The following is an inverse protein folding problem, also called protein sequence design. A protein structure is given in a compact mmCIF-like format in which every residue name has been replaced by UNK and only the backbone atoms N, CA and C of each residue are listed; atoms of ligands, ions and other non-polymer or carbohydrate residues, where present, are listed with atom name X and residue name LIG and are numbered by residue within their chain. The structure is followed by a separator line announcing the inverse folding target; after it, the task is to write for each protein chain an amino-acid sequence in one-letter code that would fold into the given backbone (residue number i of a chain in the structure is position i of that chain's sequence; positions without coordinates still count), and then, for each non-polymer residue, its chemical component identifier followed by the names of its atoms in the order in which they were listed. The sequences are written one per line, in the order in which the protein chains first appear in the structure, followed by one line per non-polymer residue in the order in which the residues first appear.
data_IF_440493346805
#
_entry.id   IF_440493346805
#
_cell.length_a   1.000
_cell.length_b   1.000
_cell.length_c   1.000
_cell.angle_alpha   90.00
_cell.angle_beta   90.00
_cell.angle_gamma   90.00
#
_symmetry.space_group_name_H-M   'P 1'
#
loop_
_entity.id
_entity.type
_entity.pdbx_description
1 polymer ?
#
# COMPACT_ATOMS: atom_id res chain seq x y z
N UNK A 1 -12.36 -23.74 23.75
CA UNK A 1 -13.39 -23.11 22.74
C UNK A 1 -11.90 -21.91 22.16
N UNK A 2 -11.28 -22.66 21.24
CA UNK A 2 -10.19 -21.69 20.57
C UNK A 2 -10.47 -20.32 20.23
N UNK A 3 -10.50 -19.18 20.73
CA UNK A 3 -10.59 -18.04 20.05
C UNK A 3 -9.26 -17.48 19.14
N UNK A 4 -9.60 -17.51 17.79
CA UNK A 4 -8.50 -17.30 16.83
C UNK A 4 -8.87 -16.07 16.71
N UNK A 5 -7.74 -15.32 17.63
CA UNK A 5 -7.42 -13.73 17.24
C UNK A 5 -6.64 -13.68 16.00
N UNK A 6 -7.26 -12.59 14.98
CA UNK A 6 -6.65 -13.05 13.61
C UNK A 6 -5.32 -11.71 13.86
N UNK A 7 -4.35 -12.70 14.05
CA UNK A 7 -2.91 -12.41 14.07
C UNK A 7 -2.35 -11.38 12.98
N UNK A 8 -3.23 -11.35 12.11
CA UNK A 8 -3.19 -10.03 11.04
C UNK A 8 -3.22 -8.71 10.86
N UNK A 9 -3.51 -8.34 12.25
CA UNK A 9 -3.60 -6.97 12.65
C UNK A 9 -3.51 -6.71 14.39
N UNK A 10 -2.73 -7.08 14.49
CA UNK A 10 -1.87 -6.90 15.56
C UNK A 10 -0.49 -6.00 15.06
N UNK A 11 -0.52 -5.26 16.28
CA UNK A 11 1.17 -4.38 15.67
C UNK A 11 1.65 -4.85 16.78
N UNK A 12 3.11 -4.50 16.28
CA UNK A 12 4.99 -4.95 17.03
C UNK A 12 4.81 -4.12 18.47
N UNK A 13 5.50 -4.80 19.39
CA UNK A 13 5.82 -4.16 20.26
C UNK A 13 6.38 -2.42 20.39
N UNK A 14 7.11 -2.43 19.68
CA UNK A 14 7.56 -0.67 19.10
C UNK A 14 6.63 -0.08 18.43
N UNK A 15 6.28 -0.56 17.70
CA UNK A 15 4.58 0.60 17.21
C UNK A 15 4.21 0.58 18.31
N UNK A 16 3.49 -0.28 19.45
CA UNK A 16 2.55 0.27 20.78
C UNK A 16 3.31 0.97 21.24
N UNK A 17 4.70 0.79 21.68
CA UNK A 17 5.30 1.65 22.17
C UNK A 17 5.38 3.19 21.80
N UNK A 18 5.87 3.26 20.28
CA UNK A 18 5.77 4.54 20.13
C UNK A 18 4.17 4.74 20.08
N UNK A 19 3.25 4.43 20.25
CA UNK A 19 1.54 5.02 20.13
C UNK A 19 1.64 5.62 21.49
N UNK A 20 2.43 5.00 22.75
CA UNK A 20 1.92 5.23 23.66
C UNK A 20 2.92 6.35 24.21
N UNK A 21 3.94 6.49 23.46
CA UNK A 21 4.83 7.88 23.59
C UNK A 21 4.34 8.80 22.81
N UNK A 22 3.26 8.99 22.10
CA UNK A 22 3.12 9.75 20.98
C UNK A 22 2.18 11.64 22.09
N UNK A 23 2.40 11.08 22.93
CA UNK A 23 1.91 12.48 24.03
C UNK A 23 2.69 12.86 24.68
N UNK A 24 4.14 12.31 24.97
CA UNK A 24 5.23 12.46 25.78
C UNK A 24 5.55 13.88 25.83
N UNK A 25 5.49 14.75 27.18
CA UNK A 25 6.11 16.17 26.61
C UNK A 25 7.49 16.43 26.44
N UNK A 26 8.19 15.51 26.53
CA UNK A 26 9.80 15.27 26.16
C UNK A 26 10.52 15.47 24.89
N UNK A 27 9.27 14.92 24.16
CA UNK A 27 9.31 14.57 22.65
C UNK A 27 8.27 15.90 22.10
N UNK A 28 7.81 16.73 22.34
CA UNK A 28 7.30 18.07 22.03
C UNK A 28 7.80 18.85 21.70
N UNK A 29 8.05 19.24 20.22
CA UNK A 29 8.87 20.54 19.94
C UNK A 29 10.22 19.77 19.28
N UNK A 30 10.52 18.33 19.44
CA UNK A 30 11.48 18.16 18.49
C UNK A 30 11.08 17.73 16.90
N UNK A 31 12.50 17.46 16.45
CA UNK A 31 12.32 17.28 14.87
C UNK A 31 11.37 16.01 14.94
N UNK A 32 10.93 15.21 13.97
CA UNK A 32 10.12 13.72 13.56
C UNK A 32 11.26 13.24 13.55
N UNK A 33 12.67 13.12 13.02
CA UNK A 33 13.60 12.46 12.56
C UNK A 33 14.21 12.45 14.03
N UNK A 34 14.06 13.27 15.07
CA UNK A 34 15.05 13.35 16.36
C UNK A 34 14.19 12.23 17.31
N UNK A 35 13.22 12.31 17.03
CA UNK A 35 11.80 11.76 17.82
C UNK A 35 12.05 10.43 17.46
N UNK A 36 12.30 9.97 16.12
CA UNK A 36 12.58 8.37 16.04
C UNK A 36 14.13 7.81 16.58
N UNK A 37 14.84 8.66 16.62
CA UNK A 37 16.34 8.47 17.40
C UNK A 37 15.75 7.92 18.73
N UNK A 38 15.76 9.04 19.49
CA UNK A 38 15.52 9.07 21.19
C UNK A 38 14.06 7.79 20.97
N UNK A 39 13.07 7.98 20.81
CA UNK A 39 12.08 6.75 20.76
C UNK A 39 12.70 5.23 20.88
N UNK A 40 13.82 5.22 19.67
CA UNK A 40 14.06 3.70 19.34
C UNK A 40 15.54 3.66 20.50
N UNK A 41 16.07 4.53 21.00
CA UNK A 41 17.40 4.45 22.30
C UNK A 41 16.27 4.07 23.49
N UNK A 42 15.41 4.71 23.93
CA UNK A 42 14.32 4.48 25.16
C UNK A 42 13.59 2.92 24.86
N UNK A 43 13.44 2.39 23.22
CA UNK A 43 12.39 1.24 23.33
C UNK A 43 13.69 0.09 23.66
N UNK A 44 15.45 0.71 23.39
CA UNK A 44 16.46 -0.43 23.66
C UNK A 44 16.84 -0.61 25.01
N UNK A 45 16.64 0.35 25.64
CA UNK A 45 16.63 0.03 27.02
C UNK A 45 15.74 -0.11 28.10
N UNK A 46 14.70 -0.82 27.67
CA UNK A 46 13.79 -1.00 28.39
C UNK A 46 14.23 -2.85 28.69
N UNK A 47 13.36 -3.03 30.13
CA UNK A 47 13.88 -4.60 30.31
C UNK A 47 13.69 -5.59 29.57
N UNK A 48 13.56 -6.69 29.41
CA UNK A 48 12.83 -7.44 28.96
C UNK A 48 11.20 -8.03 29.10
N UNK A 49 10.95 -7.80 30.62
CA UNK A 49 9.55 -7.65 31.33
C UNK A 49 9.00 -6.21 30.55
N UNK A 50 9.27 -5.39 30.55
CA UNK A 50 8.63 -4.27 29.56
C UNK A 50 8.13 -4.85 28.10
N UNK A 51 9.25 -5.47 27.85
CA UNK A 51 8.83 -5.65 26.50
C UNK A 51 7.91 -6.57 26.25
N UNK A 52 7.60 -7.37 27.46
CA UNK A 52 6.38 -8.55 27.26
C UNK A 52 5.71 -7.85 27.81
N UNK A 53 5.81 -7.00 28.17
CA UNK A 53 4.46 -6.45 28.63
C UNK A 53 3.43 -5.32 27.35
N UNK A 54 4.76 -4.98 26.97
CA UNK A 54 4.31 -4.35 25.42
C UNK A 54 3.45 -5.34 24.21
N UNK A 55 4.57 -6.19 24.14
CA UNK A 55 3.89 -7.53 23.64
C UNK A 55 2.66 -7.50 23.76
N UNK A 56 2.25 -7.81 24.91
CA UNK A 56 1.12 -8.39 25.30
C UNK A 56 -0.33 -7.67 24.97
N UNK A 57 -0.09 -5.71 25.25
CA UNK A 57 -0.51 -4.59 25.10
C UNK A 57 -0.81 -4.88 23.41
N UNK A 58 0.48 -4.93 22.59
CA UNK A 58 0.20 -5.09 21.36
C UNK A 58 -0.52 -6.17 20.67
N UNK A 59 -0.29 -7.41 21.38
CA UNK A 59 -1.47 -8.17 20.39
C UNK A 59 -3.15 -8.03 20.88
N UNK A 60 -3.40 -7.45 21.93
CA UNK A 60 -4.36 -7.03 21.94
C UNK A 60 -4.77 -5.95 21.32
N UNK A 61 -4.40 -4.96 21.05
CA UNK A 61 -4.55 -3.78 20.16
C UNK A 61 -4.74 -4.51 18.36
N UNK A 62 -6.27 -4.01 18.56
CA UNK A 62 -6.65 -4.19 16.95
C UNK A 62 -6.80 -2.93 16.66
N UNK A 63 -6.22 -2.93 15.21
CA UNK A 63 -6.24 -1.55 14.63
C UNK A 63 -6.63 -1.22 13.32
N UNK A 64 -8.44 -0.76 14.03
CA UNK A 64 -9.36 -0.80 13.22
C UNK A 64 -9.17 0.35 12.56
N UNK A 65 -9.26 0.39 11.21
CA UNK A 65 -9.60 1.32 10.12
C UNK A 65 -8.25 1.69 9.30
N UNK A 66 -7.89 0.83 8.75
CA UNK A 66 -7.18 0.92 7.67
C UNK A 66 -7.98 2.11 6.70
N UNK A 67 -8.03 2.89 7.00
CA UNK A 67 -9.03 3.92 5.80
C UNK A 67 -8.22 3.57 4.95
N UNK A 68 -8.73 3.36 3.59
CA UNK A 68 -8.10 2.57 2.18
C UNK A 68 -7.95 4.42 1.77
N UNK A 69 -6.58 5.49 2.21
CA UNK A 69 -6.69 6.28 1.32
C UNK A 69 -6.29 6.44 -0.06
N UNK A 70 -7.58 7.26 -0.59
CA UNK A 70 -7.12 7.17 -2.31
C UNK A 70 -6.31 8.51 -2.21
N UNK A 71 -5.41 7.68 -1.85
CA UNK A 71 -3.76 8.68 -1.98
C UNK A 71 -3.52 8.90 -3.90
N UNK A 72 -4.62 10.19 -3.92
CA UNK A 72 -4.26 10.64 -5.23
C UNK A 72 -2.92 11.70 -4.92
N UNK A 73 -2.37 11.12 -4.66
CA UNK A 73 -0.72 11.96 -4.51
C UNK A 73 0.00 11.66 -5.82
N UNK A 74 -0.46 12.20 -6.43
CA UNK A 74 0.54 12.93 -8.08
C UNK A 74 1.70 13.32 -6.86
N UNK A 75 2.94 12.34 -6.79
CA UNK A 75 4.24 12.25 -6.06
C UNK A 75 4.63 12.08 -7.94
N UNK A 76 5.51 13.33 -8.51
CA UNK A 76 6.12 13.44 -9.42
C UNK A 76 7.57 12.23 -9.00
N UNK A 77 6.59 10.56 -8.97
CA UNK A 77 7.89 9.94 -9.01
C UNK A 77 8.48 9.87 -10.38
N UNK A 78 9.74 9.67 -10.27
CA UNK A 78 11.08 9.34 -11.27
C UNK A 78 10.23 8.54 -12.61
N UNK A 79 10.38 9.09 -13.59
CA UNK A 79 9.96 7.79 -14.60
C UNK A 79 10.01 6.67 -14.52
N UNK A 80 8.77 5.86 -14.16
CA UNK A 80 8.96 4.14 -13.82
C UNK A 80 9.47 4.01 -15.07
N UNK A 81 10.70 3.01 -15.12
CA UNK A 81 11.05 2.49 -16.40
C UNK A 81 9.94 1.90 -17.26
N UNK A 82 9.83 2.82 -18.01
CA UNK A 82 9.06 2.14 -19.10
C UNK A 82 8.41 0.85 -19.39
N UNK A 83 7.87 -0.13 -18.88
CA UNK A 83 7.78 -1.81 -19.06
C UNK A 83 7.32 -1.49 -20.63
N UNK A 84 7.96 -2.51 -21.01
CA UNK A 84 7.69 -2.94 -23.02
C UNK A 84 6.18 -3.07 -23.08
N UNK A 85 5.47 -2.13 -23.75
CA UNK A 85 4.56 -2.44 -23.80
C UNK A 85 4.08 -3.72 -24.16
N UNK A 86 2.76 -4.23 -23.77
CA UNK A 86 2.24 -5.70 -23.74
C UNK A 86 1.42 -5.41 -25.40
N UNK A 87 1.30 -6.57 -25.50
CA UNK A 87 0.82 -7.32 -27.26
C UNK A 87 -0.27 -6.48 -27.25
N UNK A 88 -1.29 -6.82 -26.43
CA UNK A 88 -2.35 -5.91 -26.38
C UNK A 88 -2.03 -4.23 -26.47
N UNK A 89 -1.54 -3.82 -25.26
CA UNK A 89 -1.15 -2.27 -25.95
C UNK A 89 -0.83 -1.79 -27.10
N UNK A 90 0.13 -2.55 -27.87
CA UNK A 90 0.80 -2.08 -29.44
C UNK A 90 -0.99 -2.67 -30.05
N UNK A 91 -1.42 -3.38 -29.70
CA UNK A 91 -2.28 -4.30 -30.65
C UNK A 91 -3.61 -2.99 -30.58
N UNK A 92 -3.65 -2.54 -29.63
CA UNK A 92 -4.91 -1.01 -29.12
C UNK A 92 -4.24 0.57 -29.79
N UNK A 93 -2.84 0.37 -29.59
CA UNK A 93 -2.33 1.41 -31.00
C UNK A 93 -2.39 1.45 -31.91
N UNK A 94 -2.45 0.11 -32.62
CA UNK A 94 -2.24 0.25 -34.04
C UNK A 94 -4.13 0.22 -34.75
N UNK A 95 -4.80 -0.23 -33.62
CA UNK A 95 -6.37 -0.36 -33.96
C UNK A 95 -7.13 0.95 -33.41
N UNK A 96 -7.30 1.43 -32.63
CA UNK A 96 -7.71 2.52 -31.96
C UNK A 96 -8.40 3.52 -32.67
N UNK A 97 -7.71 3.85 -33.49
CA UNK A 97 -7.85 5.04 -34.92
C UNK A 97 -8.70 4.71 -35.73
N UNK A 98 -8.90 3.42 -35.76
CA UNK A 98 -10.28 3.11 -36.74
C UNK A 98 -11.76 3.28 -36.58
N UNK A 99 -11.62 3.50 -34.93
CA UNK A 99 -13.28 3.88 -34.35
C UNK A 99 -13.05 5.32 -34.02
N UNK A 100 -12.30 6.35 -34.43
CA UNK A 100 -12.51 7.76 -34.02
C UNK A 100 -13.37 7.86 -33.50
N UNK A 101 -14.66 8.08 -34.71
CA UNK A 101 -16.31 8.42 -34.70
C UNK A 101 -16.64 7.67 -33.10
N UNK A 102 -16.28 7.16 -32.45
CA UNK A 102 -17.15 6.50 -31.35
C UNK A 102 -15.97 7.41 -30.33
N UNK A 103 -17.09 7.48 -28.93
CA UNK A 103 -16.69 7.96 -28.02
C UNK A 103 -15.33 7.26 -27.32
N UNK A 104 -14.01 7.55 -26.78
CA UNK A 104 -13.08 6.34 -26.38
C UNK A 104 -13.70 5.28 -25.51
N UNK A 105 -14.97 4.92 -24.85
CA UNK A 105 -15.08 3.62 -24.11
C UNK A 105 -15.66 2.82 -25.35
N UNK A 106 -16.36 3.65 -26.31
CA UNK A 106 -17.09 2.65 -27.22
C UNK A 106 -15.76 2.07 -28.01
N UNK A 107 -14.57 3.01 -28.30
CA UNK A 107 -13.61 2.51 -28.93
C UNK A 107 -13.00 1.22 -28.40
N UNK A 108 -12.55 1.16 -26.97
CA UNK A 108 -12.31 0.11 -26.38
C UNK A 108 -13.24 -0.65 -26.40
N UNK A 109 -14.04 -0.98 -26.25
CA UNK A 109 -14.71 -2.32 -26.14
C UNK A 109 -14.38 -2.77 -27.84
N UNK A 110 -14.90 -1.88 -29.26
CA UNK A 110 -14.16 -2.36 -30.51
C UNK A 110 -13.31 -2.70 -30.32
N UNK A 111 -12.10 -2.55 -30.30
CA UNK A 111 -10.77 -2.89 -30.20
C UNK A 111 -10.70 -4.01 -29.32
N UNK A 112 -11.31 -4.36 -28.29
CA UNK A 112 -11.29 -5.37 -27.54
C UNK A 112 -11.83 -6.48 -27.93
N UNK A 113 -13.23 -6.63 -28.58
CA UNK A 113 -13.58 -7.38 -29.71
C UNK A 113 -12.67 -7.83 -30.26
N UNK A 114 -12.30 -7.13 -31.18
CA UNK A 114 -11.14 -7.42 -32.48
C UNK A 114 -9.85 -8.10 -31.91
N UNK A 115 -9.36 -8.02 -30.80
CA UNK A 115 -8.65 -8.28 -30.06
C UNK A 115 -8.98 -10.02 -29.82
N UNK A 116 -9.69 -10.11 -29.73
CA UNK A 116 -10.74 -11.39 -28.95
C UNK A 116 -10.82 -12.20 -30.26
N UNK A 117 -11.59 -11.47 -31.43
CA UNK A 117 -10.98 -12.39 -32.68
C UNK A 117 -10.03 -12.40 -33.41
N UNK A 118 -8.71 -11.81 -33.35
CA UNK A 118 -7.15 -11.97 -33.29
C UNK A 118 -7.16 -13.18 -32.93
N UNK A 119 -7.34 -13.03 -31.29
CA UNK A 119 -6.22 -14.11 -30.39
C UNK A 119 -7.07 -15.60 -31.10
N UNK A 120 -8.50 -15.58 -31.12
CA UNK A 120 -9.13 -16.93 -31.29
C UNK A 120 -8.88 -17.04 -32.62
N UNK A 121 -8.34 -16.49 -33.92
CA UNK A 121 -8.03 -16.74 -35.07
C UNK A 121 -6.22 -17.33 -34.68
N UNK A 122 -5.46 -16.61 -34.27
CA UNK A 122 -4.31 -16.79 -33.83
C UNK A 122 -4.05 -18.11 -33.07
N UNK A 123 -5.04 -19.16 -32.80
CA UNK A 123 -4.52 -20.27 -32.03
C UNK A 123 -3.47 -20.26 -31.06
N UNK A 124 -3.73 -19.10 -29.80
CA UNK A 124 -2.77 -19.26 -28.53
C UNK A 124 -4.04 -19.23 -27.76
#
# INVERSE_FOLDING_TARGET
MLRFVPRRLAIGAYAMFMIEQKNNPKLKGLAVAERGKMTSTLYKSLSPGDKAALDKRAAAYTSFGRKKSSNKQSVNKKPRSERAPSLYAKFVKEHIGRFEKLPHRDRMKAVAKLWKQHNARTGK
#
